data_IF_629198133574
#
_entry.id   IF_629198133574
#
_cell.length_a   1.000
_cell.length_b   1.000
_cell.length_c   1.000
_cell.angle_alpha   90.00
_cell.angle_beta   90.00
_cell.angle_gamma   90.00
#
_symmetry.space_group_name_H-M   'P 1'
#
loop_
_entity.id
_entity.type
_entity.pdbx_description
1 polymer ?
#
# COMPACT_ATOMS: atom_id res chain seq x y z
N UNK A 1 48.01 -8.99 56.86
CA UNK A 1 47.06 -8.14 56.01
C UNK A 1 47.61 -7.97 54.42
N UNK A 2 46.74 -8.03 53.45
CA UNK A 2 45.73 -8.30 52.73
C UNK A 2 45.72 -8.91 51.89
N UNK A 3 44.21 -10.12 52.27
CA UNK A 3 43.63 -10.96 51.39
C UNK A 3 43.53 -11.09 49.60
N UNK A 4 43.50 -11.90 49.47
CA UNK A 4 43.25 -12.85 48.15
C UNK A 4 41.38 -12.38 47.87
N UNK A 5 41.28 -11.99 46.77
CA UNK A 5 40.04 -12.82 46.36
C UNK A 5 39.81 -12.58 44.92
N UNK A 6 39.99 -13.33 43.56
CA UNK A 6 39.26 -14.19 42.77
C UNK A 6 38.15 -13.24 41.99
N UNK A 7 38.65 -13.66 40.42
CA UNK A 7 37.70 -12.88 39.16
C UNK A 7 36.56 -13.68 39.37
N UNK A 8 35.81 -12.42 39.39
CA UNK A 8 34.31 -12.38 39.35
C UNK A 8 33.85 -12.97 37.82
N UNK A 9 33.04 -14.10 37.85
CA UNK A 9 32.22 -14.43 36.56
C UNK A 9 31.24 -13.27 36.03
N UNK A 10 31.40 -13.12 34.74
CA UNK A 10 30.55 -12.19 34.11
C UNK A 10 29.46 -13.07 34.12
N UNK A 11 28.53 -13.23 35.53
CA UNK A 11 27.16 -13.58 35.03
C UNK A 11 26.12 -13.12 34.06
N UNK A 12 25.48 -13.79 33.19
CA UNK A 12 24.56 -13.62 32.54
C UNK A 12 23.26 -12.87 33.39
N UNK A 13 23.44 -11.35 32.62
CA UNK A 13 22.41 -10.64 33.15
C UNK A 13 20.87 -11.19 32.82
N UNK A 14 20.37 -11.30 33.02
CA UNK A 14 19.33 -11.47 32.92
C UNK A 14 17.73 -10.99 32.39
N UNK A 15 18.55 -9.20 32.32
CA UNK A 15 17.22 -7.95 31.83
C UNK A 15 17.77 -7.34 30.83
N UNK A 16 18.86 -8.35 30.01
CA UNK A 16 19.25 -7.62 28.47
C UNK A 16 18.42 -8.89 27.36
N UNK A 17 17.72 -9.66 27.71
CA UNK A 17 16.72 -10.27 27.26
C UNK A 17 14.78 -9.89 27.11
N UNK A 18 15.41 -8.73 26.85
CA UNK A 18 13.31 -8.35 26.74
C UNK A 18 13.10 -8.11 24.96
N UNK A 19 13.62 -9.46 24.21
CA UNK A 19 13.51 -8.91 22.58
C UNK A 19 12.05 -9.07 22.66
N UNK A 20 11.26 -7.73 22.86
CA UNK A 20 10.25 -7.07 22.61
C UNK A 20 11.06 -6.29 20.81
N UNK A 21 10.71 -7.92 19.73
CA UNK A 21 11.48 -7.27 18.36
C UNK A 21 9.46 -7.45 17.99
N UNK A 22 8.73 -6.29 18.85
CA UNK A 22 7.40 -5.70 18.36
C UNK A 22 7.48 -5.67 17.30
N UNK A 23 6.49 -6.28 16.51
CA UNK A 23 5.78 -6.02 15.29
C UNK A 23 6.09 -4.33 14.58
N UNK A 24 6.95 -4.19 13.89
CA UNK A 24 7.26 -2.91 13.36
C UNK A 24 6.89 -3.19 11.80
N UNK A 25 5.78 -2.91 11.26
CA UNK A 25 5.60 -2.54 10.35
C UNK A 25 5.81 -1.04 10.19
N UNK A 26 6.90 -1.04 9.69
CA UNK A 26 7.33 0.73 9.44
C UNK A 26 6.58 1.10 8.42
N UNK A 27 5.45 1.77 9.01
CA UNK A 27 4.31 2.76 8.20
C UNK A 27 3.53 2.14 7.22
N UNK A 28 1.92 2.67 7.27
CA UNK A 28 0.68 2.86 6.68
C UNK A 28 0.74 1.82 5.70
N UNK A 29 -0.98 2.05 5.07
CA UNK A 29 -1.11 1.52 3.84
C UNK A 29 -0.83 2.51 2.69
N UNK A 30 0.01 2.14 2.13
CA UNK A 30 0.63 2.80 0.95
C UNK A 30 -0.13 2.51 0.35
N UNK A 31 -0.44 3.35 -1.21
CA UNK A 31 -0.99 2.68 -2.24
C UNK A 31 -0.09 2.65 -3.50
N UNK A 32 0.35 2.40 -4.82
CA UNK A 32 1.33 2.10 -5.79
C UNK A 32 0.46 3.19 -6.75
N UNK A 33 1.10 4.29 -7.34
CA UNK A 33 0.23 5.10 -7.73
C UNK A 33 1.43 4.97 -9.11
N UNK A 34 0.59 4.93 -10.45
CA UNK A 34 1.79 5.11 -11.53
C UNK A 34 0.94 6.72 -12.09
N UNK A 35 2.17 7.26 -12.20
CA UNK A 35 1.67 8.32 -12.89
C UNK A 35 1.54 8.47 -14.51
N UNK A 36 0.89 9.26 -15.26
CA UNK A 36 1.56 9.65 -16.81
C UNK A 36 2.53 10.44 -17.00
N UNK A 37 3.51 10.23 -18.09
CA UNK A 37 4.49 11.17 -17.98
C UNK A 37 4.35 12.38 -18.68
N UNK A 38 4.52 13.24 -17.86
CA UNK A 38 4.21 14.77 -18.17
C UNK A 38 4.17 16.20 -17.24
N UNK A 39 4.71 16.83 -17.71
CA UNK A 39 5.31 18.54 -17.19
C UNK A 39 4.14 19.34 -16.11
N UNK A 40 4.67 19.44 -14.97
CA UNK A 40 3.93 20.23 -13.83
C UNK A 40 3.72 21.86 -14.32
N UNK A 41 2.69 22.15 -13.99
CA UNK A 41 2.82 23.60 -12.95
C UNK A 41 1.05 23.92 -13.18
N UNK A 42 0.63 25.11 -11.95
CA UNK A 42 -0.16 25.73 -11.54
C UNK A 42 -1.63 25.51 -10.32
N UNK A 43 -1.26 25.71 -9.41
CA UNK A 43 -2.47 25.45 -8.28
C UNK A 43 -3.62 26.36 -8.28
N UNK A 44 -4.68 25.68 -8.15
CA UNK A 44 -5.38 26.85 -8.27
C UNK A 44 -6.46 26.23 -6.49
N UNK A 45 -7.02 27.23 -5.66
CA UNK A 45 -7.40 26.61 -4.67
C UNK A 45 -9.33 27.04 -4.62
N UNK A 46 -9.94 26.49 -4.46
CA UNK A 46 -11.39 26.00 -4.46
C UNK A 46 -11.63 25.04 -3.77
N UNK A 47 -12.61 25.49 -2.43
CA UNK A 47 -13.18 25.09 -1.15
C UNK A 47 -13.85 24.17 -1.92
N UNK A 48 -13.34 22.22 -1.87
CA UNK A 48 -14.55 21.09 -2.55
C UNK A 48 -15.75 21.64 -1.27
N UNK A 49 -17.23 21.52 -1.92
CA UNK A 49 -18.59 21.33 -0.89
C UNK A 49 -18.79 19.92 -0.48
N UNK A 50 -17.82 18.52 -0.98
CA UNK A 50 -18.15 17.16 -0.63
C UNK A 50 -19.32 16.45 -0.79
N UNK A 51 -19.68 17.22 -2.24
CA UNK A 51 -21.18 15.97 -2.27
C UNK A 51 -20.81 15.07 -3.65
N UNK A 52 -20.42 13.77 -3.25
CA UNK A 52 -20.07 12.93 -4.07
C UNK A 52 -20.99 11.60 -4.32
N UNK A 53 -21.14 11.82 -5.44
CA UNK A 53 -21.88 10.78 -6.22
C UNK A 53 -21.64 8.99 -6.76
N UNK A 54 -22.10 8.12 -6.61
CA UNK A 54 -21.59 6.76 -6.66
C UNK A 54 -22.66 5.99 -7.73
N UNK A 55 -21.56 6.12 -9.09
CA UNK A 55 -22.68 5.22 -10.08
C UNK A 55 -22.15 4.05 -10.40
N UNK A 56 -22.61 3.25 -10.75
CA UNK A 56 -22.46 1.82 -11.68
C UNK A 56 -22.16 1.53 -12.50
N UNK A 57 -21.18 1.91 -13.47
CA UNK A 57 -21.14 1.78 -15.50
C UNK A 57 -21.32 0.72 -15.89
N UNK A 58 -22.90 -0.01 -16.45
CA UNK A 58 -23.09 -0.45 -17.17
C UNK A 58 -22.20 -1.25 -18.43
N UNK A 59 -20.88 -1.05 -18.14
CA UNK A 59 -20.08 -1.88 -18.88
C UNK A 59 -19.32 -2.89 -18.85
N UNK A 60 -18.57 -2.72 -17.27
CA UNK A 60 -17.87 -3.65 -16.73
C UNK A 60 -18.91 -3.85 -15.36
N UNK A 61 -18.89 -5.08 -15.24
CA UNK A 61 -19.60 -5.63 -13.95
C UNK A 61 -18.90 -5.25 -12.76
N UNK A 62 -19.18 -4.34 -11.93
CA UNK A 62 -18.78 -3.68 -10.78
C UNK A 62 -17.46 -2.93 -10.68
N UNK A 63 -17.72 -1.87 -11.72
CA UNK A 63 -16.87 -0.45 -11.78
C UNK A 63 -17.43 0.40 -11.36
N UNK A 64 -16.93 1.21 -9.85
CA UNK A 64 -17.40 2.23 -9.19
C UNK A 64 -17.39 3.60 -9.55
N UNK A 65 -17.95 4.63 -9.99
CA UNK A 65 -16.99 5.42 -9.89
C UNK A 65 -17.69 6.59 -8.64
N UNK A 66 -16.89 7.51 -7.87
CA UNK A 66 -16.88 8.38 -7.26
C UNK A 66 -16.54 9.76 -8.18
N UNK A 67 -17.88 10.75 -7.93
CA UNK A 67 -17.47 12.04 -8.67
C UNK A 67 -17.79 13.52 -7.49
N UNK A 68 -17.45 14.05 -7.41
CA UNK A 68 -17.97 15.41 -6.95
C UNK A 68 -17.76 16.78 -7.63
N UNK A 69 -18.08 16.64 -8.98
CA UNK A 69 -18.11 17.42 -10.21
C UNK A 69 -16.54 18.29 -10.37
N UNK A 70 -16.02 18.10 -10.31
CA UNK A 70 -14.58 18.31 -10.08
C UNK A 70 -13.60 17.24 -10.45
N UNK A 71 -13.43 16.60 -9.56
CA UNK A 71 -12.61 15.39 -10.01
C UNK A 71 -13.72 13.89 -9.73
N UNK A 72 -13.20 12.93 -10.61
CA UNK A 72 -13.94 11.54 -10.73
C UNK A 72 -12.93 10.46 -10.46
N UNK A 73 -13.21 9.66 -9.92
CA UNK A 73 -12.16 8.12 -9.64
C UNK A 73 -13.07 7.36 -9.84
N UNK A 74 -12.35 6.72 -10.51
CA UNK A 74 -12.66 4.55 -10.76
C UNK A 74 -12.21 4.04 -10.22
N UNK A 75 -13.33 2.93 -9.41
CA UNK A 75 -12.61 1.70 -8.35
C UNK A 75 -13.36 0.04 -9.01
N UNK A 76 -12.32 -0.28 -9.36
CA UNK A 76 -12.64 -1.56 -9.57
C UNK A 76 -12.36 -2.47 -8.34
N UNK A 77 -13.57 -2.95 -7.31
CA UNK A 77 -13.85 -3.84 -6.28
C UNK A 77 -12.97 -4.95 -6.33
N UNK A 78 -13.57 -5.68 -7.97
CA UNK A 78 -13.30 -7.10 -7.95
C UNK A 78 -12.00 -6.84 -8.54
N UNK A 79 -10.95 -5.95 -8.55
CA UNK A 79 -9.35 -5.72 -8.38
C UNK A 79 -8.97 -5.58 -7.06
N UNK A 80 -9.44 -6.06 -5.87
CA UNK A 80 -8.82 -5.43 -4.49
C UNK A 80 -9.02 -4.21 -4.52
N UNK A 81 -10.21 -3.27 -4.88
CA UNK A 81 -10.08 -2.16 -4.78
C UNK A 81 -9.44 -1.33 -5.57
N UNK A 82 -9.19 -1.44 -6.85
CA UNK A 82 -7.89 -1.00 -7.51
C UNK A 82 -8.31 0.08 -7.82
N UNK A 83 -7.73 1.13 -8.22
CA UNK A 83 -7.81 2.62 -9.34
C UNK A 83 -7.70 2.25 -10.64
N UNK A 84 -9.16 2.76 -11.85
CA UNK A 84 -8.92 2.53 -12.79
C UNK A 84 -8.14 3.54 -13.60
N UNK A 85 -8.79 4.51 -12.77
CA UNK A 85 -8.67 6.33 -13.29
C UNK A 85 -8.50 7.03 -11.94
N UNK A 86 -8.24 8.61 -12.32
CA UNK A 86 -8.62 9.91 -11.46
C UNK A 86 -7.87 10.91 -12.07
N UNK A 87 -9.11 11.14 -12.38
CA UNK A 87 -9.08 12.58 -13.22
C UNK A 87 -10.09 14.41 -12.62
N UNK A 88 -9.09 15.05 -13.24
CA UNK A 88 -9.73 16.25 -12.52
C UNK A 88 -9.82 16.86 -13.93
N UNK A 89 -11.51 17.58 -13.85
CA UNK A 89 -11.80 18.14 -15.05
C UNK A 89 -11.46 19.87 -14.40
N UNK A 90 -11.35 20.93 -15.07
CA UNK A 90 -10.95 21.98 -14.81
C UNK A 90 -10.90 23.15 -16.21
N UNK A 91 -11.80 23.92 -16.14
CA UNK A 91 -11.86 24.65 -17.56
C UNK A 91 -12.29 24.00 -18.76
N UNK A 92 -12.92 23.04 -18.61
CA UNK A 92 -13.09 21.90 -20.02
C UNK A 92 -12.14 20.93 -20.58
N UNK A 93 -10.98 21.21 -19.47
CA UNK A 93 -9.59 20.26 -19.64
C UNK A 93 -9.61 19.29 -18.90
N UNK A 94 -9.75 17.84 -19.13
CA UNK A 94 -9.35 16.95 -18.34
C UNK A 94 -7.55 16.74 -17.93
N UNK A 95 -7.58 16.24 -16.65
CA UNK A 95 -6.11 16.12 -16.62
C UNK A 95 -6.15 14.93 -15.55
N UNK A 96 -5.45 14.12 -15.88
CA UNK A 96 -5.48 12.81 -15.36
C UNK A 96 -3.96 12.54 -14.41
N UNK A 97 -4.66 12.72 -13.11
CA UNK A 97 -3.36 12.72 -11.86
C UNK A 97 -2.80 11.52 -11.86
N UNK A 98 -3.82 9.93 -12.44
CA UNK A 98 -3.02 9.15 -12.56
C UNK A 98 -3.18 8.39 -13.91
N UNK A 99 -1.88 7.53 -14.30
CA UNK A 99 -2.53 6.71 -15.56
C UNK A 99 -3.44 6.46 -15.55
N UNK A 100 -4.36 6.03 -16.79
CA UNK A 100 -5.72 5.32 -16.90
C UNK A 100 -5.39 3.91 -17.39
N UNK A 101 -5.96 3.02 -16.44
CA UNK A 101 -6.25 1.53 -16.96
C UNK A 101 -6.69 1.84 -18.59
N UNK A 102 -5.80 1.19 -19.54
CA UNK A 102 -6.15 0.07 -20.93
C UNK A 102 -7.26 -0.56 -20.60
N UNK A 103 -8.07 -0.79 -21.32
CA UNK A 103 -9.09 -1.88 -21.68
C UNK A 103 -8.73 -3.25 -21.67
N UNK A 104 -7.16 -3.82 -21.67
CA UNK A 104 -6.67 -4.58 -21.53
C UNK A 104 -6.17 -5.38 -20.04
N UNK A 105 -5.96 -4.02 -19.52
CA UNK A 105 -6.03 -3.84 -17.52
C UNK A 105 -7.14 -4.28 -17.16
N UNK A 106 -8.40 -3.92 -18.02
CA UNK A 106 -9.71 -3.88 -17.28
C UNK A 106 -10.67 -5.49 -17.09
N UNK A 107 -9.48 -6.00 -18.48
CA UNK A 107 -10.81 -6.85 -19.36
C UNK A 107 -9.65 -8.71 -18.14
N UNK A 108 -8.61 -8.00 -18.21
CA UNK A 108 -7.49 -9.06 -17.61
C UNK A 108 -7.42 -9.09 -15.94
N UNK A 109 -8.02 -7.93 -15.33
CA UNK A 109 -7.81 -7.61 -14.06
C UNK A 109 -6.42 -7.71 -13.18
N UNK A 110 -5.69 -7.23 -14.30
CA UNK A 110 -4.39 -6.43 -13.89
C UNK A 110 -3.73 -5.80 -13.18
N UNK A 111 -3.35 -6.12 -11.74
CA UNK A 111 -3.96 -4.74 -10.56
C UNK A 111 -2.48 -4.07 -11.12
N UNK A 112 -1.33 -4.26 -11.49
CA UNK A 112 -0.59 -4.00 -11.51
C UNK A 112 -0.29 -2.98 -13.16
N UNK A 113 -0.94 -3.63 -13.82
CA UNK A 113 -1.75 -2.64 -14.97
C UNK A 113 -2.83 -1.16 -14.71
N UNK A 114 -2.97 -1.15 -13.28
CA UNK A 114 -4.53 -0.12 -13.25
C UNK A 114 -3.67 1.38 -12.71
N UNK A 115 -4.53 2.19 -12.71
CA UNK A 115 -3.92 3.41 -12.34
C UNK A 115 -3.06 3.23 -10.77
N UNK A 116 -3.74 2.48 -9.98
CA UNK A 116 -3.21 2.55 -8.58
C UNK A 116 -3.79 1.27 -7.82
N UNK A 117 -3.45 0.22 -6.81
CA UNK A 117 -3.66 -0.24 -5.92
C UNK A 117 -3.47 -0.35 -4.75
N UNK A 118 -4.07 -1.23 -3.84
CA UNK A 118 -3.82 -0.58 -2.17
C UNK A 118 -3.26 -2.38 -1.94
N UNK A 119 -2.05 -1.81 -0.84
CA UNK A 119 -0.91 -2.89 -0.42
C UNK A 119 -1.51 -2.80 0.72
N UNK A 120 -2.26 -4.31 0.79
CA UNK A 120 -3.06 -4.62 2.26
C UNK A 120 -2.61 -6.28 2.14
N UNK A 121 -2.49 -6.72 3.24
CA UNK A 121 -3.22 -5.81 4.50
C UNK A 121 -1.30 -5.33 5.27
N UNK A 122 -0.46 -4.97 4.68
CA UNK A 122 0.63 -4.40 4.82
C UNK A 122 1.21 -3.61 3.56
N UNK A 123 1.92 -2.39 3.61
CA UNK A 123 2.92 -1.72 2.70
C UNK A 123 4.41 -2.27 2.71
N UNK A 124 5.18 -2.42 1.58
CA UNK A 124 6.82 -2.42 1.77
C UNK A 124 6.76 -3.53 2.09
N UNK A 125 8.37 -3.75 2.87
CA UNK A 125 8.87 -4.87 3.08
C UNK A 125 8.64 -5.30 4.41
N UNK A 126 8.51 -6.87 4.40
CA UNK A 126 8.93 -7.79 5.68
C UNK A 126 10.15 -7.95 5.73
N UNK A 127 10.86 -8.01 6.63
CA UNK A 127 12.73 -8.10 6.97
C UNK A 127 12.29 -9.52 7.10
N UNK A 128 13.28 -9.89 6.49
CA UNK A 128 13.10 -11.96 6.79
C UNK A 128 12.56 -12.48 6.07
N UNK A 129 11.14 -11.83 5.85
CA UNK A 129 9.68 -12.74 5.45
C UNK A 129 9.63 -12.81 6.90
N UNK A 130 9.62 -12.72 8.09
CA UNK A 130 9.24 -13.09 9.38
C UNK A 130 8.99 -12.32 10.02
N UNK A 131 7.77 -12.57 11.11
CA UNK A 131 7.72 -11.08 12.49
C UNK A 131 6.70 -12.27 13.49
N UNK A 132 7.09 -11.81 14.40
CA UNK A 132 6.19 -12.01 15.96
C UNK A 132 4.49 -11.49 15.82
N UNK A 133 4.06 -12.64 15.71
CA UNK A 133 2.16 -11.47 15.79
C UNK A 133 1.61 -12.52 17.21
N UNK A 134 0.76 -12.04 17.92
CA UNK A 134 0.17 -12.69 19.21
C UNK A 134 0.89 -14.05 19.29
N UNK A 135 2.16 -13.78 19.94
CA UNK A 135 2.99 -14.56 20.47
C UNK A 135 3.22 -16.18 19.55
N UNK A 136 3.00 -15.73 18.04
CA UNK A 136 3.30 -16.40 17.24
C UNK A 136 4.24 -15.99 15.94
N UNK A 137 5.25 -16.52 15.99
CA UNK A 137 6.20 -16.72 14.48
C UNK A 137 5.57 -17.15 13.51
N UNK A 138 5.21 -15.74 12.34
CA UNK A 138 4.58 -16.27 11.10
C UNK A 138 5.78 -15.81 10.04
N UNK A 139 5.99 -16.37 8.98
CA UNK A 139 7.16 -16.75 8.09
C UNK A 139 6.05 -16.75 7.00
N UNK A 140 6.53 -15.87 6.02
CA UNK A 140 6.12 -15.55 4.18
C UNK A 140 6.81 -16.10 3.57
N UNK A 141 6.78 -16.44 2.37
CA UNK A 141 7.39 -16.79 1.31
C UNK A 141 8.53 -15.88 0.83
N UNK A 142 10.00 -15.73 0.72
CA UNK A 142 10.78 -15.38 0.43
C UNK A 142 11.87 -15.97 -0.86
N UNK A 143 12.23 -15.04 -1.99
CA UNK A 143 13.63 -15.57 -2.47
C UNK A 143 14.65 -15.41 -2.76
N UNK A 144 15.15 -16.70 -2.95
CA UNK A 144 16.89 -16.14 -2.46
C UNK A 144 17.40 -15.20 -3.04
N UNK A 145 17.66 -14.20 -3.69
CA UNK A 145 17.83 -12.84 -4.36
C UNK A 145 16.99 -11.96 -3.32
N UNK A 146 16.03 -11.96 -2.95
CA UNK A 146 15.75 -10.66 -2.11
C UNK A 146 15.36 -11.69 -0.46
N UNK A 147 15.76 -11.61 0.16
CA UNK A 147 15.64 -12.15 1.83
C UNK A 147 14.17 -11.61 2.17
N UNK A 148 13.84 -10.78 1.67
CA UNK A 148 12.28 -10.09 2.08
C UNK A 148 11.26 -9.99 1.93
N UNK A 149 10.11 -10.39 2.49
CA UNK A 149 8.84 -10.11 1.63
C UNK A 149 8.16 -8.50 1.03
N UNK A 150 7.70 -8.68 0.25
CA UNK A 150 7.30 -7.60 -0.57
C UNK A 150 5.79 -7.24 -0.76
N UNK A 151 5.32 -6.41 0.33
CA UNK A 151 3.72 -6.06 -0.04
C UNK A 151 2.83 -6.95 0.75
N UNK A 152 1.56 -6.60 0.77
CA UNK A 152 0.45 -7.88 1.18
C UNK A 152 0.03 -8.15 0.05
N UNK A 153 -1.04 -8.94 0.04
CA UNK A 153 -1.41 -9.73 -0.76
C UNK A 153 -3.26 -9.96 -1.16
N UNK A 154 -3.89 -8.68 -0.95
CA UNK A 154 -5.17 -8.53 -1.37
C UNK A 154 -5.31 -7.95 -2.90
N UNK A 155 -4.26 -7.32 -3.16
CA UNK A 155 -4.98 -7.00 -4.79
C UNK A 155 -5.02 -8.33 -5.32
N UNK A 156 -3.91 -9.45 -5.15
CA UNK A 156 -4.04 -10.55 -5.55
C UNK A 156 -5.28 -11.58 -4.95
N UNK A 157 -6.18 -11.51 -4.16
CA UNK A 157 -6.70 -12.63 -3.81
C UNK A 157 -7.80 -11.51 -2.72
N UNK A 158 -8.64 -10.79 -3.88
CA UNK A 158 -9.19 -10.07 -3.34
C UNK A 158 -10.79 -10.49 -2.62
#
# INVERSE_FOLDING_TARGET
>A
MQRRRAAGNRGDDPRRASDAEGFRILHTIHMICLYPGGDESQGIGEKMDGNFEISGAGGCEGLVTIADGLATVEIVPAVGGALASYRWENNGHAIDWLRPAGPAALAGRDAGAMACFPLVPYSNRIRGGRFSFAGRTVELPTRPDDPHHEHGHGWRRP
#
